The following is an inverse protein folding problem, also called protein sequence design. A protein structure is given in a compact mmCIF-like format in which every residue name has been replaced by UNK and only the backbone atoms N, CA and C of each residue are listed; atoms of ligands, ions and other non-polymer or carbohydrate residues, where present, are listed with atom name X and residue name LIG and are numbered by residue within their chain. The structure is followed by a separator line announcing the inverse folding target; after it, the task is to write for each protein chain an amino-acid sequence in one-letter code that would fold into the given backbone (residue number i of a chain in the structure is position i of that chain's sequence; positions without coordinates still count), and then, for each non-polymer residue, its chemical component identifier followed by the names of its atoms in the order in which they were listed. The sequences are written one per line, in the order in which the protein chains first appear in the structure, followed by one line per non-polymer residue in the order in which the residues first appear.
data_IF_197460516736
#
_entry.id   IF_197460516736
#
_cell.length_a   1.000
_cell.length_b   1.000
_cell.length_c   1.000
_cell.angle_alpha   90.00
_cell.angle_beta   90.00
_cell.angle_gamma   90.00
#
_symmetry.space_group_name_H-M   'P 1'
#
loop_
_entity.id
_entity.type
_entity.pdbx_description
1 polymer ?
#
# COMPACT_ATOMS: atom_id res chain seq x y z
N UNK A 1 -23.56 12.26 17.37
CA UNK A 1 -22.32 11.76 18.19
C UNK A 1 -21.40 12.13 16.62
N UNK A 2 -20.39 12.78 16.95
CA UNK A 2 -19.34 13.44 16.12
C UNK A 2 -18.03 13.09 16.53
N UNK A 3 -17.70 11.68 16.01
CA UNK A 3 -16.05 11.58 16.35
C UNK A 3 -14.95 12.69 15.45
N UNK A 4 -14.17 13.10 16.39
CA UNK A 4 -12.82 13.80 15.87
C UNK A 4 -11.87 13.37 15.52
N UNK A 5 -11.46 13.76 13.85
CA UNK A 5 -9.83 12.84 13.40
C UNK A 5 -9.20 14.13 13.52
N UNK A 6 -8.14 13.69 14.29
CA UNK A 6 -6.89 14.94 13.89
C UNK A 6 -5.72 14.57 12.82
N UNK A 7 -6.27 15.11 11.95
CA UNK A 7 -5.59 15.17 10.56
C UNK A 7 -4.54 16.37 11.02
N UNK A 8 -3.81 16.69 10.49
CA UNK A 8 -3.07 17.68 10.23
C UNK A 8 -3.26 18.65 8.80
N UNK A 9 -2.52 19.81 8.58
CA UNK A 9 -3.65 21.14 7.70
C UNK A 9 -3.17 20.63 6.52
N UNK A 10 -4.45 19.90 6.07
CA UNK A 10 -5.12 20.36 4.65
C UNK A 10 -5.35 21.37 3.83
N UNK A 11 -4.75 22.14 2.91
CA UNK A 11 -5.32 23.16 2.61
C UNK A 11 -6.99 23.77 2.39
N UNK A 12 -8.00 22.81 2.26
CA UNK A 12 -9.35 22.46 2.39
C UNK A 12 -9.28 21.05 2.95
N UNK A 13 -10.75 20.92 4.18
CA UNK A 13 -11.01 19.98 4.18
C UNK A 13 -11.89 18.97 3.07
N UNK A 14 -11.38 18.24 2.37
CA UNK A 14 -12.19 17.04 1.58
C UNK A 14 -13.00 16.26 2.14
N UNK A 15 -14.60 16.12 2.44
CA UNK A 15 -15.20 15.23 2.98
C UNK A 15 -14.50 13.68 1.78
N UNK A 16 -14.22 13.11 3.13
CA UNK A 16 -13.78 11.55 2.54
C UNK A 16 -14.18 10.29 3.79
N UNK A 17 -15.91 10.30 3.02
CA UNK A 17 -16.10 9.33 4.82
C UNK A 17 -15.87 8.07 4.44
N UNK A 18 -16.34 7.21 5.58
CA UNK A 18 -15.91 5.63 5.55
C UNK A 18 -17.03 5.31 5.02
N UNK A 19 -17.02 4.02 4.10
CA UNK A 19 -18.35 3.73 3.34
C UNK A 19 -17.72 1.75 3.06
N UNK A 20 -18.84 1.65 2.92
CA UNK A 20 -19.41 -0.13 2.22
C UNK A 20 -19.04 0.29 0.88
N UNK A 21 -18.33 0.11 0.26
CA UNK A 21 -18.06 0.11 -1.20
C UNK A 21 -19.54 -1.49 -2.19
N UNK A 22 -18.89 -2.18 -1.58
CA UNK A 22 -19.94 -3.47 -2.00
C UNK A 22 -19.84 -4.75 -0.80
N UNK A 23 -20.29 -5.95 -0.83
CA UNK A 23 -20.30 -6.67 0.15
C UNK A 23 -18.37 -7.12 -0.73
N UNK A 24 -18.00 -7.11 1.20
CA UNK A 24 -16.62 -7.56 1.32
C UNK A 24 -15.62 -6.19 1.10
N UNK A 25 -16.24 -5.23 0.45
CA UNK A 25 -15.28 -4.18 0.22
C UNK A 25 -15.51 -2.56 1.03
N UNK A 26 -14.53 -2.14 2.15
CA UNK A 26 -15.01 -0.85 2.43
C UNK A 26 -14.15 0.10 2.04
N UNK A 27 -13.99 1.50 2.16
CA UNK A 27 -13.23 2.43 2.09
C UNK A 27 -13.32 3.09 3.43
N UNK A 28 -11.49 3.23 4.15
CA UNK A 28 -11.19 3.58 5.56
C UNK A 28 -10.61 4.70 4.91
N UNK A 29 -10.69 6.26 4.95
CA UNK A 29 -10.21 6.89 4.82
C UNK A 29 -9.69 7.75 6.66
N UNK A 30 -8.01 7.74 6.52
CA UNK A 30 -7.64 8.39 7.35
C UNK A 30 -7.05 7.08 8.47
N UNK A 31 -7.39 5.65 7.57
CA UNK A 31 -6.68 4.34 8.10
C UNK A 31 -4.75 4.58 8.65
N UNK A 32 -4.60 5.23 8.07
CA UNK A 32 -3.03 5.46 8.45
C UNK A 32 -3.10 6.97 8.89
N UNK A 33 -2.64 7.51 10.09
CA UNK A 33 -2.09 8.73 10.81
C UNK A 33 -1.12 9.67 9.37
N UNK A 34 -0.66 10.67 9.67
CA UNK A 34 -0.06 11.18 8.71
C UNK A 34 1.86 10.92 8.87
N UNK A 35 1.96 10.51 10.32
CA UNK A 35 3.12 9.82 11.18
C UNK A 35 3.65 8.63 10.60
N UNK A 36 2.27 7.81 10.53
CA UNK A 36 2.30 6.34 9.91
C UNK A 36 2.35 6.14 8.33
N UNK A 37 2.08 7.59 7.87
CA UNK A 37 2.00 7.10 6.43
C UNK A 37 3.78 7.80 5.95
N UNK A 38 3.91 8.81 6.56
CA UNK A 38 5.64 9.33 6.68
C UNK A 38 6.46 7.58 6.91
N UNK A 39 6.35 7.34 8.09
CA UNK A 39 7.20 6.02 7.97
C UNK A 39 6.76 4.85 7.09
N UNK A 40 5.64 4.55 6.76
CA UNK A 40 6.04 3.87 5.68
C UNK A 40 5.99 3.96 4.68
N UNK A 41 6.12 4.86 3.87
CA UNK A 41 6.80 5.97 3.09
C UNK A 41 8.83 5.70 3.15
N UNK A 42 9.19 5.76 4.39
CA UNK A 42 10.45 5.82 4.57
C UNK A 42 11.29 4.33 4.73
N UNK A 43 10.25 3.80 4.99
CA UNK A 43 10.48 2.40 4.93
C UNK A 43 10.53 1.19 3.55
N UNK A 44 9.45 2.29 2.42
CA UNK A 44 9.69 1.82 1.16
C UNK A 44 10.56 1.91 0.44
N UNK A 45 10.71 3.26 0.81
CA UNK A 45 11.94 4.10 -0.20
C UNK A 45 13.11 3.33 0.20
N UNK A 46 13.68 2.69 1.43
CA UNK A 46 15.11 1.96 2.03
C UNK A 46 14.76 0.69 1.19
N UNK A 47 13.46 -0.30 1.42
CA UNK A 47 13.69 -1.25 0.33
C UNK A 47 13.63 -1.05 -1.48
N UNK A 48 13.01 0.41 -1.53
CA UNK A 48 13.23 0.16 -2.96
C UNK A 48 15.15 0.68 -3.54
N UNK A 49 15.80 1.54 -2.54
CA UNK A 49 17.04 1.53 -2.56
C UNK A 49 18.23 0.05 -2.67
N UNK A 50 17.54 -1.18 -1.70
CA UNK A 50 18.33 -2.55 -1.75
C UNK A 50 17.35 -3.41 -2.97
N UNK A 51 16.18 -3.24 -3.28
CA UNK A 51 16.02 -3.81 -4.34
C UNK A 51 15.79 -3.34 -5.95
N UNK A 52 15.35 -4.22 -7.04
CA UNK A 52 14.78 -3.85 -8.20
C UNK A 52 13.55 -3.33 -8.35
N UNK A 53 13.08 -1.98 -8.51
CA UNK A 53 11.88 -2.10 -9.28
C UNK A 53 11.87 -2.06 -10.75
N UNK A 54 10.85 -2.67 -11.56
CA UNK A 54 10.90 -3.04 -12.94
C UNK A 54 9.50 -1.82 -13.02
N UNK A 55 9.08 -2.00 -14.23
CA UNK A 55 8.30 -1.91 -14.89
C UNK A 55 7.53 -3.19 -15.55
N UNK A 56 7.06 -4.36 -15.10
CA UNK A 56 6.32 -5.21 -15.99
C UNK A 56 5.68 -5.61 -17.48
N UNK A 57 5.89 -6.17 -18.10
CA UNK A 57 4.71 -6.34 -19.08
C UNK A 57 3.70 -6.94 -18.78
N UNK A 58 2.68 -6.41 -19.07
CA UNK A 58 1.42 -7.35 -18.88
C UNK A 58 0.47 -7.62 -20.16
N UNK A 59 -0.50 -8.01 -20.47
CA UNK A 59 -1.43 -8.32 -21.69
C UNK A 59 -1.53 -7.27 -22.82
N UNK A 60 -2.04 -6.07 -21.76
CA UNK A 60 -1.64 -4.66 -22.87
C UNK A 60 -0.78 -3.64 -23.11
N UNK A 61 0.59 -4.31 -22.82
CA UNK A 61 1.84 -3.91 -22.76
C UNK A 61 2.61 -3.34 -21.63
N UNK A 62 3.99 -2.82 -21.97
CA UNK A 62 4.50 -2.18 -21.17
C UNK A 62 3.87 -1.37 -19.77
N UNK A 63 3.40 -1.52 -18.43
CA UNK A 63 2.89 -0.55 -17.25
C UNK A 63 3.90 0.43 -16.96
N UNK A 64 3.41 1.62 -17.32
CA UNK A 64 3.89 2.82 -16.71
C UNK A 64 4.46 2.79 -15.01
N UNK A 65 3.79 2.08 -14.59
CA UNK A 65 4.30 1.82 -13.00
C UNK A 65 5.39 1.57 -12.38
N UNK A 66 6.07 1.23 -11.89
CA UNK A 66 7.49 1.19 -11.70
C UNK A 66 7.08 -0.16 -10.44
N UNK A 67 7.12 -0.95 -10.10
CA UNK A 67 7.10 -2.13 -9.03
C UNK A 67 8.11 -2.70 -8.25
N UNK A 68 7.87 -2.94 -7.07
CA UNK A 68 8.85 -3.82 -6.23
C UNK A 68 8.10 -4.69 -5.39
N UNK A 69 8.17 -5.71 -5.66
CA UNK A 69 7.60 -6.63 -4.96
C UNK A 69 8.54 -6.99 -3.21
N UNK A 70 7.55 -7.52 -2.23
CA UNK A 70 8.37 -8.39 -0.94
C UNK A 70 7.47 -9.21 -0.65
N UNK A 71 8.13 -10.54 -0.26
CA UNK A 71 7.83 -11.79 0.28
C UNK A 71 7.76 -12.49 -0.89
N UNK A 72 6.42 -12.00 -1.96
CA UNK A 72 6.42 -12.91 -2.81
C UNK A 72 6.48 -11.95 -4.65
N UNK A 73 6.92 -12.14 -5.74
CA UNK A 73 7.15 -11.47 -6.11
C UNK A 73 5.87 -11.65 -7.43
N UNK A 74 5.61 -11.11 -7.95
CA UNK A 74 4.50 -11.01 -9.46
C UNK A 74 4.94 -10.88 -10.54
N UNK A 75 5.20 -12.20 -11.13
CA UNK A 75 5.96 -12.01 -12.37
C UNK A 75 4.80 -12.30 -13.36
N UNK A 76 4.99 -11.69 -14.58
CA UNK A 76 4.03 -11.77 -15.55
C UNK A 76 4.12 -12.40 -16.50
N UNK A 77 5.30 -13.31 -17.01
CA UNK A 77 6.00 -13.52 -18.51
C UNK A 77 6.18 -15.39 -17.64
N UNK A 78 5.83 -16.52 -17.34
CA UNK A 78 4.69 -16.13 -17.75
C UNK A 78 3.71 -15.95 -15.84
N UNK A 79 2.50 -15.64 -15.82
CA UNK A 79 1.74 -14.79 -14.64
C UNK A 79 2.37 -16.11 -13.26
N UNK A 80 2.87 -15.47 -12.11
CA UNK A 80 2.67 -16.37 -11.17
C UNK A 80 3.64 -15.73 -10.12
N UNK A 81 3.49 -16.46 -8.96
CA UNK A 81 4.18 -15.68 -7.72
C UNK A 81 5.18 -16.46 -7.48
N UNK A 82 6.73 -16.17 -7.98
CA UNK A 82 7.80 -16.90 -6.85
C UNK A 82 8.17 -15.95 -5.84
N UNK A 83 8.96 -16.43 -4.71
CA UNK A 83 9.73 -15.80 -3.83
C UNK A 83 10.53 -14.37 -4.11
N UNK A 84 10.25 -13.51 -3.83
CA UNK A 84 10.77 -11.53 -4.13
C UNK A 84 12.15 -12.25 -3.56
N UNK A 85 13.17 -11.63 -3.85
CA UNK A 85 14.53 -10.98 -3.17
C UNK A 85 14.63 -10.30 -1.80
N UNK A 86 13.40 -9.55 -1.70
CA UNK A 86 12.93 -8.73 -0.35
C UNK A 86 11.70 -9.46 0.72
N UNK A 87 12.57 -9.93 1.90
CA UNK A 87 11.45 -10.43 2.65
C UNK A 87 10.29 -9.21 2.75
N UNK A 88 9.05 -10.20 3.50
CA UNK A 88 8.32 -8.78 3.54
C UNK A 88 7.99 -8.28 5.06
N UNK A 89 8.68 -7.43 5.46
CA UNK A 89 8.66 -6.66 6.73
C UNK A 89 7.62 -7.19 7.88
N UNK A 90 7.53 -7.45 9.20
CA UNK A 90 6.89 -8.07 9.72
C UNK A 90 5.64 -7.21 10.45
N UNK A 91 6.25 -5.31 10.56
CA UNK A 91 5.37 -4.84 10.88
C UNK A 91 4.35 -4.17 9.70
N UNK A 92 4.43 -4.57 8.27
CA UNK A 92 3.74 -4.61 7.39
C UNK A 92 2.50 -6.04 7.45
N UNK A 93 2.99 -6.87 8.04
CA UNK A 93 2.23 -7.78 8.17
C UNK A 93 1.13 -7.49 9.29
N UNK A 94 1.64 -6.82 10.30
CA UNK A 94 0.87 -6.60 11.70
C UNK A 94 -0.26 -4.92 11.19
N UNK A 95 0.78 -4.31 10.00
CA UNK A 95 -0.29 -3.39 9.80
C UNK A 95 -1.52 -3.67 8.65
N UNK A 96 -1.46 -4.60 7.97
CA UNK A 96 -2.38 -5.31 7.40
C UNK A 96 -3.18 -5.86 8.06
N UNK A 97 -3.01 -6.93 8.96
CA UNK A 97 -4.20 -7.45 9.93
C UNK A 97 -5.05 -5.97 10.68
N UNK A 98 -4.11 -4.86 11.28
CA UNK A 98 -4.62 -4.20 12.01
C UNK A 98 -6.11 -3.72 11.16
N UNK A 99 -6.21 -3.41 9.96
CA UNK A 99 -6.91 -3.08 9.02
C UNK A 99 -8.65 -3.66 9.18
N UNK A 100 -8.51 -5.62 9.90
CA UNK A 100 -9.37 -5.73 10.10
C UNK A 100 -10.16 -6.13 11.40
N UNK A 101 -8.97 -5.27 12.57
CA UNK A 101 -9.98 -5.05 13.65
C UNK A 101 -10.82 -3.91 13.85
#
# INVERSE_FOLDING_TARGET
MRAIVPGGPVLFDVPRPAAHIRAGVAHVPGFLDVSAQAELVSQARDLARRGRMDRPVVGSGQMSVFILSVGREWRTRPYRYVPSELALPEQWIALGRSALA
#
